data_IF_758264957479
#
_entry.id   IF_758264957479
#
_cell.length_a   1.000
_cell.length_b   1.000
_cell.length_c   1.000
_cell.angle_alpha   90.00
_cell.angle_beta   90.00
_cell.angle_gamma   90.00
#
_symmetry.space_group_name_H-M   'P 1'
#
loop_
_entity.id
_entity.type
_entity.pdbx_description
1 polymer ?
#
# COMPACT_ATOMS: atom_id res chain seq x y z
N UNK A 1 8.56 39.61 6.60
CA UNK A 1 8.51 38.79 7.85
C UNK A 1 8.09 37.57 7.70
N UNK A 2 6.87 37.44 6.37
CA UNK A 2 6.35 35.84 6.15
C UNK A 2 7.29 35.05 4.92
N UNK A 3 8.68 36.00 4.62
CA UNK A 3 9.49 34.75 4.08
C UNK A 3 10.27 34.41 4.97
N UNK A 4 10.70 35.02 5.83
CA UNK A 4 11.54 34.53 7.17
C UNK A 4 11.16 33.92 8.25
N UNK A 5 9.88 33.36 8.55
CA UNK A 5 9.08 32.59 9.09
C UNK A 5 9.17 31.16 8.05
N UNK A 6 8.94 31.15 6.44
CA UNK A 6 8.47 30.47 5.95
C UNK A 6 10.06 29.52 5.76
N UNK A 7 11.32 30.53 5.67
CA UNK A 7 12.57 29.59 5.47
C UNK A 7 12.82 29.13 6.98
N UNK A 8 12.75 29.62 8.14
CA UNK A 8 12.69 29.26 9.58
C UNK A 8 12.60 27.81 9.70
N UNK A 9 10.88 27.73 9.81
CA UNK A 9 10.03 26.16 10.28
C UNK A 9 10.31 25.19 8.77
N UNK A 10 11.04 25.85 7.17
CA UNK A 10 11.21 24.65 6.37
C UNK A 10 12.40 24.20 6.86
N UNK A 11 13.55 25.18 7.47
CA UNK A 11 14.56 23.85 7.77
C UNK A 11 14.42 23.82 9.04
N UNK A 12 13.74 23.74 10.01
CA UNK A 12 13.49 22.83 11.26
C UNK A 12 12.92 21.14 10.77
N UNK A 13 11.97 21.30 9.70
CA UNK A 13 11.64 20.44 9.26
C UNK A 13 12.29 19.97 8.37
N UNK A 14 13.35 20.28 7.59
CA UNK A 14 14.02 19.34 6.92
C UNK A 14 14.89 18.96 7.90
N UNK A 15 15.41 19.70 8.96
CA UNK A 15 16.57 19.10 9.63
C UNK A 15 15.49 17.61 10.65
N UNK A 16 14.42 17.95 10.91
CA UNK A 16 13.37 16.73 11.09
C UNK A 16 13.59 15.02 10.29
N UNK A 17 13.70 15.63 9.09
CA UNK A 17 13.55 14.87 8.16
C UNK A 17 14.75 13.94 7.95
N UNK A 18 15.30 14.83 7.91
CA UNK A 18 17.13 14.60 7.67
C UNK A 18 17.39 14.00 8.66
N UNK A 19 16.92 14.00 9.86
CA UNK A 19 17.25 12.34 11.33
C UNK A 19 16.55 11.30 10.85
N UNK A 20 15.33 11.77 10.56
CA UNK A 20 14.91 10.26 10.65
C UNK A 20 14.72 9.75 9.17
N UNK A 21 15.61 10.74 7.71
CA UNK A 21 16.15 9.68 7.08
C UNK A 21 17.11 8.92 7.25
N UNK A 22 17.67 9.70 8.34
CA UNK A 22 19.44 8.73 8.84
C UNK A 22 18.97 7.71 9.43
N UNK A 23 18.39 7.64 10.46
CA UNK A 23 17.41 6.67 10.94
C UNK A 23 16.81 5.59 10.45
N UNK A 24 16.06 5.76 9.25
CA UNK A 24 15.35 5.12 8.34
C UNK A 24 16.11 4.12 7.16
N UNK A 25 17.40 4.59 7.16
CA UNK A 25 18.37 4.34 6.18
C UNK A 25 19.45 3.35 6.87
N UNK A 26 20.19 3.83 8.33
CA UNK A 26 20.80 2.77 8.95
C UNK A 26 20.96 2.11 10.19
N UNK A 27 19.47 2.10 10.76
CA UNK A 27 18.59 1.54 11.34
C UNK A 27 17.58 -0.17 10.80
N UNK A 28 18.07 -1.24 11.06
CA UNK A 28 17.03 -2.01 9.87
C UNK A 28 15.64 -2.07 10.63
N UNK A 29 15.10 -2.71 11.81
CA UNK A 29 14.06 -2.52 12.49
C UNK A 29 13.60 -0.72 13.37
N UNK A 30 14.45 -0.13 13.38
CA UNK A 30 13.86 1.03 13.95
C UNK A 30 13.58 2.20 12.63
N UNK A 31 14.54 1.39 11.60
CA UNK A 31 14.13 2.11 10.62
C UNK A 31 13.17 2.01 9.59
N UNK A 32 12.47 0.75 9.91
CA UNK A 32 11.11 0.36 8.99
C UNK A 32 10.67 0.86 9.63
N UNK A 33 9.73 1.11 11.34
CA UNK A 33 9.14 2.13 11.50
C UNK A 33 9.49 3.19 11.39
N UNK A 34 10.14 3.96 11.91
CA UNK A 34 10.94 5.61 11.12
C UNK A 34 10.55 5.74 9.42
N UNK A 35 10.85 5.05 9.14
CA UNK A 35 10.48 5.48 7.52
C UNK A 35 8.99 5.94 7.54
N UNK A 36 8.17 5.36 8.20
CA UNK A 36 6.39 5.75 8.12
C UNK A 36 6.47 7.21 8.67
N UNK A 37 7.41 8.09 9.10
CA UNK A 37 6.91 9.24 9.54
C UNK A 37 8.20 10.08 9.12
N UNK A 38 8.75 9.85 7.71
CA UNK A 38 9.10 10.51 7.02
C UNK A 38 8.15 11.41 5.98
N UNK A 39 7.12 10.74 5.95
CA UNK A 39 6.26 11.58 5.07
C UNK A 39 5.93 12.88 5.87
N UNK A 40 5.96 13.04 7.33
CA UNK A 40 5.39 14.05 8.49
C UNK A 40 5.63 15.94 8.20
N UNK A 41 7.43 15.78 8.11
CA UNK A 41 7.78 17.12 7.62
C UNK A 41 6.97 17.84 6.30
N UNK A 42 6.73 17.02 5.21
CA UNK A 42 6.23 17.23 4.01
C UNK A 42 5.04 17.69 4.06
N UNK A 43 3.93 16.58 4.86
CA UNK A 43 2.75 16.97 4.98
C UNK A 43 2.47 18.29 5.85
N UNK A 44 3.39 18.26 6.97
CA UNK A 44 3.27 19.88 7.65
C UNK A 44 3.80 20.92 7.05
N UNK A 45 4.87 20.98 6.02
CA UNK A 45 5.45 22.51 5.19
C UNK A 45 3.90 22.64 4.27
N UNK A 46 3.30 21.53 3.43
CA UNK A 46 2.71 21.62 2.37
C UNK A 46 1.23 21.76 2.79
N UNK A 47 1.01 21.47 4.10
CA UNK A 47 -0.63 22.09 4.68
C UNK A 47 -0.70 23.49 4.87
N UNK A 48 0.45 23.94 5.54
CA UNK A 48 0.67 25.51 5.81
C UNK A 48 1.44 26.51 4.79
N UNK A 49 1.90 25.99 3.94
CA UNK A 49 2.53 26.96 2.66
C UNK A 49 1.94 26.52 1.25
N UNK A 50 2.04 27.75 0.10
CA UNK A 50 1.63 27.62 -1.38
C UNK A 50 2.62 26.32 -2.07
N UNK A 51 2.17 25.58 -3.21
CA UNK A 51 2.67 24.54 -3.42
C UNK A 51 3.84 25.03 -4.35
N UNK A 52 4.25 26.29 -4.37
CA UNK A 52 5.78 26.81 -4.98
C UNK A 52 6.38 26.48 -3.52
N UNK A 53 6.05 26.71 -3.04
CA UNK A 53 7.29 26.50 -1.53
C UNK A 53 7.26 24.92 -0.95
N UNK A 54 6.07 24.33 -1.90
CA UNK A 54 6.66 22.68 -1.52
C UNK A 54 7.00 22.12 -2.15
N UNK A 55 7.01 22.71 -3.54
CA UNK A 55 8.29 22.05 -4.38
C UNK A 55 9.49 22.39 -3.67
N UNK A 56 9.98 23.40 -3.56
CA UNK A 56 11.25 24.01 -3.30
C UNK A 56 11.77 22.79 -1.94
N UNK A 57 10.71 22.80 -0.97
CA UNK A 57 10.98 22.23 0.04
C UNK A 57 11.43 20.58 -0.34
N UNK A 58 10.38 19.99 -1.27
CA UNK A 58 10.43 18.20 -1.58
C UNK A 58 12.01 18.51 -2.74
N UNK A 59 12.53 19.70 -3.14
CA UNK A 59 14.14 19.58 -4.16
C UNK A 59 14.70 19.29 -3.25
N UNK A 60 14.62 20.57 -1.95
CA UNK A 60 15.55 20.47 -1.00
C UNK A 60 15.90 19.53 -0.39
N UNK A 61 15.10 18.45 -0.07
CA UNK A 61 15.16 17.74 0.90
C UNK A 61 15.52 16.35 0.14
N UNK A 62 15.23 16.03 -1.20
CA UNK A 62 16.24 15.45 -2.12
C UNK A 62 17.44 15.58 -2.24
N UNK A 63 17.84 16.70 -2.42
CA UNK A 63 19.45 17.62 -2.22
C UNK A 63 20.25 16.85 -1.43
N UNK A 64 19.16 16.93 0.29
CA UNK A 64 20.02 16.93 1.29
C UNK A 64 20.14 15.60 1.39
N UNK A 65 19.20 14.40 1.03
CA UNK A 65 19.22 12.85 1.22
C UNK A 65 20.41 12.44 0.46
N UNK A 66 20.31 12.66 -0.55
CA UNK A 66 22.17 12.68 -1.47
C UNK A 66 23.33 13.25 -1.07
N UNK A 67 23.35 14.24 -0.08
CA UNK A 67 24.25 14.63 0.49
C UNK A 67 24.96 14.04 1.77
N UNK A 68 23.44 13.59 2.94
CA UNK A 68 23.72 12.64 3.49
C UNK A 68 23.86 11.18 3.68
N UNK A 69 23.43 10.98 2.65
CA UNK A 69 22.87 9.28 2.18
C UNK A 69 23.98 9.32 1.01
N UNK A 70 23.35 8.60 0.31
CA UNK A 70 24.33 8.23 -1.09
C UNK A 70 22.75 8.53 -1.89
N UNK A 71 23.34 8.58 -3.66
CA UNK A 71 22.52 8.02 -4.48
C UNK A 71 21.58 7.73 -4.42
N UNK A 72 21.28 6.01 -3.97
CA UNK A 72 20.78 4.97 -4.13
C UNK A 72 19.61 5.09 -3.02
N UNK A 73 20.13 6.53 -2.24
CA UNK A 73 19.32 6.57 -1.00
C UNK A 73 17.55 7.81 -1.14
N UNK A 74 17.67 8.38 -2.83
CA UNK A 74 16.79 8.95 -3.37
C UNK A 74 15.52 8.60 -3.85
N UNK A 75 15.37 6.89 -4.27
CA UNK A 75 14.14 6.35 -4.04
C UNK A 75 13.23 7.00 -2.82
N UNK A 76 13.47 6.98 -1.84
CA UNK A 76 13.09 6.82 -0.35
C UNK A 76 12.70 8.20 -0.42
N UNK A 77 13.48 9.25 -0.46
CA UNK A 77 13.37 10.62 0.04
C UNK A 77 12.35 11.18 -1.20
N UNK A 78 12.39 10.96 -2.53
CA UNK A 78 11.49 11.05 -3.27
C UNK A 78 10.12 10.66 -3.26
N UNK A 79 9.79 9.21 -2.81
CA UNK A 79 8.46 8.49 -2.65
C UNK A 79 7.32 9.26 -1.51
N UNK A 80 8.69 9.38 -0.72
CA UNK A 80 7.55 9.79 0.75
C UNK A 80 7.54 11.32 0.65
N UNK A 81 9.00 11.82 0.41
CA UNK A 81 8.83 13.36 -0.07
C UNK A 81 7.46 13.79 -0.94
N UNK A 82 7.27 13.22 -2.31
CA UNK A 82 6.55 13.61 -2.58
C UNK A 82 4.60 13.26 -2.38
N UNK A 83 4.87 12.26 -1.89
CA UNK A 83 3.27 11.61 -1.62
C UNK A 83 2.89 12.35 0.04
N UNK A 84 4.16 12.69 0.76
CA UNK A 84 3.54 13.75 1.57
C UNK A 84 3.08 14.95 1.86
N UNK A 85 3.66 15.44 -0.07
CA UNK A 85 3.93 17.12 -0.02
C UNK A 85 2.55 16.63 -0.57
N UNK A 86 1.84 15.82 -1.42
CA UNK A 86 0.62 16.07 -2.29
C UNK A 86 -0.54 15.68 -0.96
N UNK A 87 0.03 15.17 0.30
CA UNK A 87 -0.74 14.61 1.61
C UNK A 87 -1.50 16.24 2.12
N UNK A 88 -0.18 16.99 2.53
CA UNK A 88 -0.22 18.26 2.89
C UNK A 88 -0.97 19.07 1.88
N UNK A 89 -0.66 19.33 0.69
CA UNK A 89 -1.40 20.05 -0.42
C UNK A 89 -2.82 19.85 -0.68
N UNK A 90 -3.15 18.66 0.20
CA UNK A 90 -4.72 18.61 -0.41
C UNK A 90 -5.54 18.26 0.84
N UNK A 91 -4.56 18.29 2.12
CA UNK A 91 -4.86 18.75 3.38
C UNK A 91 -5.32 20.57 3.43
N UNK A 92 -4.38 21.39 2.96
CA UNK A 92 -4.36 22.21 2.97
C UNK A 92 -5.67 23.47 1.66
N UNK A 93 -5.93 22.38 0.88
CA UNK A 93 -7.12 22.79 -0.12
C UNK A 93 -8.13 22.07 0.72
N UNK A 94 -8.51 21.51 1.82
CA UNK A 94 -9.47 21.12 2.56
C UNK A 94 -10.29 19.78 1.87
N UNK A 95 -9.76 19.00 1.14
CA UNK A 95 -10.28 18.02 0.66
C UNK A 95 -10.70 16.78 1.59
N UNK A 96 -11.35 15.84 1.07
CA UNK A 96 -12.10 14.79 1.69
C UNK A 96 -10.51 13.49 1.95
N UNK A 97 -10.89 13.47 3.15
CA UNK A 97 -9.62 12.02 3.36
C UNK A 97 -9.81 10.70 2.65
N UNK A 98 -10.80 10.53 1.72
CA UNK A 98 -10.37 9.68 1.00
C UNK A 98 -9.54 10.49 -0.05
N UNK A 99 -10.41 11.34 -0.80
CA UNK A 99 -9.77 11.86 -1.92
C UNK A 99 -8.36 11.89 -1.59
N UNK A 100 -7.58 12.37 -0.24
CA UNK A 100 -6.45 12.80 -0.33
C UNK A 100 -5.51 11.47 -0.10
N UNK A 101 -6.28 9.97 0.63
CA UNK A 101 -5.60 8.34 0.17
C UNK A 101 -5.31 8.20 -1.20
N UNK A 102 -6.98 8.18 -1.78
CA UNK A 102 -6.78 8.15 -3.34
C UNK A 102 -5.22 8.49 -4.05
N UNK A 103 -5.37 9.98 -4.02
CA UNK A 103 -4.31 10.43 -4.87
C UNK A 103 -3.17 10.30 -4.23
N UNK A 104 -2.98 10.14 -2.78
CA UNK A 104 -1.71 9.82 -2.72
C UNK A 104 -0.95 8.50 -2.58
N UNK A 105 -1.80 7.78 -2.51
CA UNK A 105 -1.47 5.83 -3.01
C UNK A 105 -1.38 6.15 -4.61
N UNK A 106 -1.75 7.01 -5.80
CA UNK A 106 -1.40 7.20 -6.85
C UNK A 106 0.10 7.80 -6.96
N UNK A 107 0.33 8.29 -6.36
CA UNK A 107 1.52 9.39 -6.23
C UNK A 107 2.59 8.28 -5.70
N UNK A 108 2.20 7.82 -4.51
CA UNK A 108 3.13 6.39 -4.04
C UNK A 108 3.00 5.37 -5.39
N UNK A 109 2.10 4.80 -6.15
CA UNK A 109 2.31 4.07 -6.84
C UNK A 109 3.37 4.40 -8.22
N UNK A 110 2.99 5.78 -8.90
CA UNK A 110 4.11 6.07 -9.97
C UNK A 110 5.43 6.31 -9.33
N UNK A 111 5.44 6.85 -8.01
CA UNK A 111 6.77 6.44 -7.07
C UNK A 111 7.41 5.14 -7.51
N UNK A 112 6.90 3.99 -6.56
CA UNK A 112 7.46 2.64 -7.18
C UNK A 112 7.57 2.04 -8.39
N UNK A 113 6.71 2.70 -9.01
CA UNK A 113 6.78 2.23 -10.91
C UNK A 113 8.23 3.12 -11.32
N UNK A 114 7.89 4.37 -11.19
CA UNK A 114 9.34 4.84 -11.51
C UNK A 114 10.53 4.22 -10.85
N UNK A 115 10.51 4.30 -9.72
CA UNK A 115 12.00 3.54 -8.88
C UNK A 115 12.40 1.98 -9.49
N UNK A 116 11.27 1.57 -9.69
CA UNK A 116 11.83 -0.15 -10.53
C UNK A 116 12.13 0.28 -11.90
N UNK A 117 11.41 0.93 -12.74
CA UNK A 117 11.96 1.74 -14.39
C UNK A 117 13.34 2.22 -14.07
N UNK A 118 13.47 3.12 -13.28
CA UNK A 118 14.89 4.00 -12.96
C UNK A 118 15.80 2.47 -12.30
N UNK A 119 15.50 1.61 -11.84
CA UNK A 119 16.11 0.67 -11.29
C UNK A 119 16.64 -0.26 -12.64
N UNK A 120 15.88 -0.51 -13.61
CA UNK A 120 16.40 -1.21 -15.21
C UNK A 120 17.06 -0.55 -15.84
N UNK A 121 16.87 0.91 -16.00
CA UNK A 121 17.37 1.54 -17.08
C UNK A 121 18.57 2.43 -17.06
N UNK A 122 18.66 2.69 -15.63
CA UNK A 122 19.89 3.58 -15.28
C UNK A 122 20.59 2.73 -14.48
N UNK A 123 20.22 1.36 -13.97
CA UNK A 123 21.67 1.07 -12.99
C UNK A 123 22.02 -0.39 -13.41
N UNK A 124 20.80 -0.75 -14.86
CA UNK A 124 21.10 -2.38 -15.35
C UNK A 124 21.18 -3.38 -14.11
N UNK A 125 19.60 -2.85 -13.49
CA UNK A 125 19.73 -3.98 -12.13
C UNK A 125 18.11 -4.10 -12.36
N UNK A 126 17.60 -4.91 -12.47
CA UNK A 126 16.46 -5.71 -12.24
C UNK A 126 16.18 -6.03 -10.89
N UNK A 127 15.57 -5.50 -10.01
CA UNK A 127 15.63 -5.92 -8.64
C UNK A 127 14.51 -6.77 -8.35
N UNK A 128 13.38 -6.85 -9.29
CA UNK A 128 12.07 -7.95 -8.59
C UNK A 128 13.06 -9.33 -9.17
N UNK A 129 14.17 -9.44 -10.84
CA UNK A 129 14.47 -10.63 -10.99
C UNK A 129 15.38 -11.07 -9.89
N UNK A 130 16.77 -10.15 -9.40
CA UNK A 130 17.69 -10.47 -8.53
C UNK A 130 16.45 -11.00 -7.12
N UNK A 131 15.80 -10.03 -6.50
CA UNK A 131 15.34 -10.91 -5.35
C UNK A 131 14.22 -12.34 -6.15
N UNK A 132 14.12 -12.49 -7.00
CA UNK A 132 13.23 -14.33 -7.27
C UNK A 132 14.62 -14.75 -7.58
N UNK A 133 15.64 -14.27 -7.86
CA UNK A 133 17.11 -15.64 -7.86
C UNK A 133 17.32 -16.19 -6.71
N UNK A 134 17.43 -14.74 -6.32
CA UNK A 134 17.56 -15.11 -4.12
C UNK A 134 16.71 -16.16 -3.71
N UNK A 135 15.63 -16.13 -4.22
CA UNK A 135 14.37 -17.26 -3.66
C UNK A 135 14.66 -18.39 -4.17
N UNK A 136 15.61 -18.45 -5.54
CA UNK A 136 15.61 -19.44 -6.42
C UNK A 136 16.94 -20.29 -5.77
N UNK A 137 17.92 -19.56 -5.03
CA UNK A 137 19.29 -20.04 -4.87
C UNK A 137 18.70 -20.98 -3.32
N UNK A 138 17.79 -19.75 -2.83
CA UNK A 138 17.64 -20.77 -1.61
C UNK A 138 16.84 -22.17 -1.21
N UNK A 139 15.45 -22.19 -2.52
CA UNK A 139 14.80 -23.17 -2.61
C UNK A 139 16.18 -24.69 -3.42
N UNK A 140 17.30 -24.35 -4.01
CA UNK A 140 18.20 -24.76 -4.13
C UNK A 140 18.80 -25.61 -3.08
N UNK A 141 19.46 -24.98 -2.68
CA UNK A 141 20.29 -25.03 -1.25
C UNK A 141 19.33 -26.21 0.14
N UNK A 142 17.82 -25.70 -0.24
CA UNK A 142 16.79 -26.28 0.67
C UNK A 142 16.73 -28.24 -0.40
N UNK A 143 16.64 -28.12 -1.87
CA UNK A 143 16.52 -29.03 -2.13
C UNK A 143 17.26 -30.10 -2.36
N UNK A 144 18.80 -29.60 -1.98
CA UNK A 144 20.20 -30.51 -2.59
C UNK A 144 19.91 -30.99 -0.84
N UNK A 145 19.73 -30.05 0.16
CA UNK A 145 19.93 -31.20 1.23
C UNK A 145 18.65 -32.17 1.72
N UNK A 146 17.31 -32.47 1.29
CA UNK A 146 16.62 -33.52 0.38
C UNK A 146 16.95 -34.65 0.08
N UNK A 147 18.15 -34.44 -1.23
CA UNK A 147 18.07 -34.79 -1.73
C UNK A 147 19.57 -35.96 -1.33
N UNK A 148 20.16 -34.85 -0.35
CA UNK A 148 21.22 -35.54 0.48
C UNK A 148 20.97 -36.34 1.42
N UNK A 149 19.18 -36.30 1.76
CA UNK A 149 18.97 -37.58 2.86
C UNK A 149 17.92 -38.14 1.92
N UNK A 150 18.07 -38.64 0.59
CA UNK A 150 17.68 -39.37 0.10
C UNK A 150 16.28 -39.56 -0.35
N UNK A 151 15.64 -37.81 -0.47
CA UNK A 151 14.19 -37.60 -0.51
C UNK A 151 13.98 -37.32 -1.88
N UNK A 152 14.96 -38.09 -2.63
CA UNK A 152 14.65 -37.15 -4.02
C UNK A 152 12.84 -36.77 -4.64
N UNK A 153 12.29 -37.59 -4.23
CA UNK A 153 10.71 -37.30 -4.77
C UNK A 153 10.42 -36.13 -4.44
N UNK A 154 10.76 -35.85 -2.79
CA UNK A 154 9.96 -34.55 -2.51
C UNK A 154 10.90 -33.45 -3.01
N UNK A 155 12.07 -33.57 -3.15
CA UNK A 155 13.12 -32.50 -3.85
C UNK A 155 12.37 -31.98 -4.92
N UNK A 156 12.40 -32.90 -6.22
CA UNK A 156 10.88 -33.02 -6.64
C UNK A 156 10.25 -31.97 -6.77
N UNK A 157 9.31 -32.01 -6.34
CA UNK A 157 7.92 -31.41 -5.39
C UNK A 157 7.95 -30.41 -5.03
N UNK A 158 9.18 -29.92 -4.12
CA UNK A 158 9.48 -28.80 -4.09
C UNK A 158 9.57 -28.12 -5.03
N UNK A 159 10.98 -28.59 -5.63
CA UNK A 159 11.28 -27.37 -6.95
C UNK A 159 10.04 -26.99 -7.85
N UNK A 160 9.26 -27.78 -8.17
CA UNK A 160 7.58 -27.52 -9.03
C UNK A 160 6.98 -26.99 -8.12
N UNK A 161 6.57 -26.90 -7.39
CA UNK A 161 5.58 -26.33 -6.28
C UNK A 161 6.28 -24.82 -6.28
N UNK A 162 7.26 -24.40 -5.66
CA UNK A 162 7.91 -23.24 -5.70
C UNK A 162 8.37 -22.23 -7.09
N UNK A 163 8.77 -23.31 -8.17
CA UNK A 163 9.01 -22.41 -9.30
C UNK A 163 7.60 -22.06 -9.96
N UNK A 164 6.52 -22.44 -9.74
CA UNK A 164 4.80 -22.06 -9.91
C UNK A 164 4.80 -20.99 -9.19
N UNK A 165 5.22 -21.17 -7.98
CA UNK A 165 4.94 -19.99 -7.09
C UNK A 165 5.11 -18.63 -7.48
N UNK A 166 6.95 -18.76 -7.71
CA UNK A 166 7.83 -17.64 -8.16
C UNK A 166 7.21 -17.14 -9.62
N UNK A 167 6.77 -18.35 -10.34
CA UNK A 167 6.32 -17.19 -11.72
C UNK A 167 5.15 -16.75 -11.78
N UNK A 168 4.31 -16.79 -10.68
CA UNK A 168 2.41 -16.37 -10.16
C UNK A 168 3.25 -15.13 -9.29
N UNK A 169 4.01 -15.33 -8.86
CA UNK A 169 4.78 -13.60 -7.83
C UNK A 169 5.30 -13.10 -8.81
N UNK A 170 6.26 -13.11 -9.75
CA UNK A 170 6.50 -12.41 -10.70
C UNK A 170 5.22 -11.86 -11.98
N UNK A 171 4.21 -12.57 -12.48
CA UNK A 171 2.46 -12.34 -13.05
C UNK A 171 2.28 -11.28 -11.86
N UNK A 172 2.64 -11.31 -10.89
CA UNK A 172 1.68 -10.55 -9.91
C UNK A 172 1.81 -9.45 -9.11
N UNK A 173 3.09 -9.27 -9.59
CA UNK A 173 3.98 -8.02 -9.12
C UNK A 173 2.87 -6.31 -9.67
N UNK A 174 2.53 -6.09 -10.55
CA UNK A 174 1.83 -5.25 -10.65
C UNK A 174 0.82 -4.79 -9.49
N UNK A 175 0.16 -6.10 -9.16
CA UNK A 175 -1.32 -6.25 -8.36
C UNK A 175 -0.26 -5.77 -6.42
N UNK A 176 0.73 -6.38 -6.29
CA UNK A 176 1.73 -6.13 -5.35
C UNK A 176 2.30 -4.92 -5.18
N UNK A 177 2.20 -3.85 -6.25
CA UNK A 177 2.70 -2.46 -6.43
C UNK A 177 1.30 -1.64 -6.05
N UNK A 178 0.25 -2.36 -6.75
CA UNK A 178 -0.84 -1.54 -6.31
C UNK A 178 -1.25 -1.17 -4.74
N UNK A 179 -1.81 -2.93 -4.44
CA UNK A 179 -1.30 -3.30 -2.92
C UNK A 179 -0.62 -2.35 -1.83
N UNK A 180 0.33 -2.54 -2.37
CA UNK A 180 2.03 -2.03 -0.97
C UNK A 180 1.65 -0.49 -1.30
N UNK A 181 1.41 0.11 -2.40
CA UNK A 181 1.06 1.62 -2.19
C UNK A 181 0.16 1.83 -1.37
N UNK A 182 -1.00 1.59 -1.34
CA UNK A 182 -2.48 1.79 -0.90
C UNK A 182 -2.28 1.41 0.72
N UNK A 183 -1.92 0.51 0.87
CA UNK A 183 -1.55 -0.31 2.31
C UNK A 183 -0.35 0.77 3.07
N UNK A 184 0.98 1.22 2.31
CA UNK A 184 1.97 2.26 3.04
C UNK A 184 1.05 3.54 3.21
N UNK A 185 0.46 4.06 2.07
CA UNK A 185 -0.66 5.66 2.08
C UNK A 185 -1.24 4.80 3.59
N UNK A 186 -2.25 4.25 3.37
CA UNK A 186 -2.96 4.28 4.69
C UNK A 186 -2.20 4.34 6.27
N UNK A 187 -0.88 3.60 6.25
CA UNK A 187 0.08 3.73 7.54
C UNK A 187 0.35 5.14 7.72
N UNK A 188 0.74 5.86 6.53
CA UNK A 188 1.65 7.20 6.56
C UNK A 188 0.31 7.99 7.20
N UNK A 189 -0.91 7.58 6.86
CA UNK A 189 -1.70 9.06 7.69
C UNK A 189 -2.26 8.42 8.85
N UNK A 190 -2.38 6.89 9.31
CA UNK A 190 -2.84 6.79 10.43
C UNK A 190 -1.56 7.23 11.72
N UNK A 191 -0.27 7.37 11.14
CA UNK A 191 0.83 7.45 11.98
C UNK A 191 0.86 9.01 11.99
N UNK A 192 1.09 9.79 10.91
CA UNK A 192 1.16 10.96 10.52
C UNK A 192 -0.18 11.76 10.90
N UNK A 193 -1.58 11.58 10.85
CA UNK A 193 -2.04 12.51 11.42
C UNK A 193 -2.61 12.78 12.70
N UNK A 194 -2.15 12.08 13.65
CA UNK A 194 -2.25 12.19 14.92
C UNK A 194 -1.26 13.68 15.19
N UNK A 195 -0.08 13.53 14.43
CA UNK A 195 1.16 14.21 14.79
C UNK A 195 0.62 15.31 14.37
N UNK A 196 0.51 15.62 12.82
CA UNK A 196 0.54 16.93 12.23
C UNK A 196 -0.81 17.40 13.21
N UNK A 197 -2.03 16.96 13.32
CA UNK A 197 -2.83 17.30 14.08
C UNK A 197 -2.53 18.42 15.43
N UNK A 198 -1.54 18.22 16.13
CA UNK A 198 -0.89 18.41 17.39
C UNK A 198 -0.05 19.83 17.05
N UNK A 199 0.31 20.20 15.55
CA UNK A 199 0.69 20.83 15.22
C UNK A 199 -0.09 22.17 14.38
N UNK A 200 -1.31 22.10 14.84
CA UNK A 200 -2.47 22.97 14.44
C UNK A 200 -2.87 22.70 13.28
N UNK A 201 -2.49 21.80 12.53
CA UNK A 201 -3.26 21.50 11.18
C UNK A 201 -4.40 20.52 11.52
N UNK A 202 -5.48 21.73 11.14
CA UNK A 202 -7.17 20.76 10.45
C UNK A 202 -7.15 19.69 9.66
N UNK A 203 -7.40 18.70 10.03
CA UNK A 203 -8.02 17.58 9.00
C UNK A 203 -9.18 16.84 9.28
N UNK A 204 -9.23 17.02 7.92
CA UNK A 204 -11.09 16.52 8.25
C UNK A 204 -11.31 14.99 8.66
N UNK A 205 -12.36 14.73 9.81
CA UNK A 205 -12.67 12.94 10.17
C UNK A 205 -12.80 12.42 9.02
N UNK A 206 -12.17 11.31 9.29
CA UNK A 206 -12.23 10.01 8.70
C UNK A 206 -14.08 9.50 8.74
N UNK A 207 -14.92 8.84 7.58
CA UNK A 207 -15.93 8.20 8.13
C UNK A 207 -15.32 7.01 9.20
N UNK A 208 -16.43 6.69 9.92
CA UNK A 208 -16.07 5.02 10.85
C UNK A 208 -15.38 4.13 9.51
N UNK A 209 -14.69 3.11 10.11
CA UNK A 209 -14.21 2.01 9.18
C UNK A 209 -15.52 1.45 9.16
N UNK A 210 -16.48 0.89 9.82
CA UNK A 210 -17.79 0.48 9.72
C UNK A 210 -18.59 1.31 8.70
N UNK A 211 -18.73 2.26 8.64
CA UNK A 211 -19.08 3.01 7.21
C UNK A 211 -18.70 3.26 6.37
N UNK A 212 -17.26 2.68 5.92
CA UNK A 212 -16.72 3.06 4.54
C UNK A 212 -17.55 1.56 3.68
N UNK A 213 -17.72 2.57 2.09
CA UNK A 213 -18.34 1.52 1.72
C UNK A 213 -17.59 1.59 -0.05
N UNK A 214 -17.64 1.04 -0.87
CA UNK A 214 -16.77 1.54 -2.24
C UNK A 214 -17.99 1.54 -3.11
N UNK A 215 -17.57 1.75 -4.24
CA UNK A 215 -18.56 2.23 -5.20
C UNK A 215 -19.11 0.62 -6.06
N UNK A 216 -20.25 1.10 -6.17
CA UNK A 216 -20.99 -0.45 -7.10
C UNK A 216 -20.44 -0.50 -8.59
N UNK A 217 -19.55 0.01 -9.22
CA UNK A 217 -19.01 0.03 -9.96
C UNK A 217 -17.94 -0.86 -10.06
N UNK A 218 -17.40 -0.79 -8.81
CA UNK A 218 -16.19 -1.98 -8.22
C UNK A 218 -16.77 -3.52 -8.71
N UNK A 219 -17.96 -4.01 -7.99
CA UNK A 219 -19.07 -5.00 -8.72
C UNK A 219 -18.87 -5.73 -10.43
N UNK A 220 -19.04 -4.44 -10.89
CA UNK A 220 -19.52 -4.93 -12.23
C UNK A 220 -17.80 -4.81 -12.94
N UNK A 221 -16.55 -4.65 -12.61
CA UNK A 221 -15.85 -4.37 -13.07
C UNK A 221 -14.99 -5.78 -12.44
N UNK A 222 -15.39 -6.51 -11.32
CA UNK A 222 -15.16 -7.72 -11.07
C UNK A 222 -15.67 -9.07 -11.85
N UNK A 223 -17.08 -8.61 -11.81
CA UNK A 223 -17.60 -9.85 -12.96
C UNK A 223 -17.92 -9.57 -14.05
N UNK A 224 -17.05 -8.33 -14.74
CA UNK A 224 -16.76 -8.76 -16.15
C UNK A 224 -15.40 -8.84 -16.08
N UNK A 225 -14.43 -8.68 -15.22
CA UNK A 225 -13.06 -9.57 -15.40
C UNK A 225 -13.18 -10.96 -15.29
N UNK A 226 -14.18 -11.75 -14.25
CA UNK A 226 -14.39 -13.01 -14.45
C UNK A 226 -14.87 -13.86 -15.46
N UNK A 227 -15.74 -12.73 -16.26
CA UNK A 227 -16.60 -13.56 -17.04
C UNK A 227 -15.26 -13.57 -18.19
N UNK A 228 -14.79 -12.24 -18.23
CA UNK A 228 -13.94 -12.19 -19.60
C UNK A 228 -12.51 -13.31 -19.27
N UNK A 229 -12.17 -13.36 -18.19
CA UNK A 229 -11.66 -14.85 -18.08
C UNK A 229 -11.88 -16.23 -18.71
N UNK A 230 -13.56 -16.40 -17.67
CA UNK A 230 -14.08 -17.62 -18.52
C UNK A 230 -13.78 -17.71 -20.18
N UNK A 231 -14.53 -16.18 -20.87
CA UNK A 231 -14.91 -16.75 -21.63
C UNK A 231 -13.58 -16.45 -23.18
N UNK A 232 -12.34 -16.16 -22.48
CA UNK A 232 -11.19 -15.80 -23.19
C UNK A 232 -10.69 -16.95 -22.77
N UNK A 233 -10.66 -17.59 -21.50
CA UNK A 233 -9.56 -18.13 -21.30
C UNK A 233 -8.14 -18.05 -21.61
N UNK A 234 -7.35 -17.55 -21.19
CA UNK A 234 -6.26 -16.78 -22.14
C UNK A 234 -4.85 -17.82 -21.04
N UNK A 235 -4.02 -18.34 -21.98
CA UNK A 235 -3.15 -19.61 -21.67
C UNK A 235 -1.83 -18.63 -20.41
N UNK A 236 -1.40 -19.35 -19.76
CA UNK A 236 -0.18 -18.91 -18.61
C UNK A 236 0.19 -18.11 -19.24
N UNK A 237 1.51 -17.23 -18.81
CA UNK A 237 2.51 -16.84 -19.64
C UNK A 237 1.95 -15.48 -20.97
N UNK A 238 0.67 -15.04 -21.66
CA UNK A 238 0.04 -13.82 -22.09
C UNK A 238 0.08 -13.30 -21.20
N UNK A 239 0.05 -11.77 -22.14
CA UNK A 239 -0.01 -10.96 -21.44
C UNK A 239 -1.84 -10.61 -21.42
N UNK A 240 -2.25 -11.06 -21.88
CA UNK A 240 -3.91 -11.25 -21.52
C UNK A 240 -3.89 -11.66 -20.23
N UNK A 241 -3.13 -12.86 -20.14
CA UNK A 241 -3.60 -13.78 -18.94
C UNK A 241 -2.80 -12.81 -17.93
N UNK A 242 -1.84 -12.27 -17.98
CA UNK A 242 -1.19 -11.28 -16.99
C UNK A 242 -2.32 -10.25 -16.20
N UNK A 243 -2.83 -9.53 -17.50
CA UNK A 243 -3.42 -8.11 -17.27
C UNK A 243 -4.92 -8.57 -16.18
N UNK A 244 -5.43 -9.78 -16.97
CA UNK A 244 -6.67 -10.52 -16.45
C UNK A 244 -6.50 -10.78 -14.76
N UNK A 245 -5.17 -11.22 -14.31
CA UNK A 245 -4.84 -11.93 -13.20
C UNK A 245 -4.79 -11.07 -12.17
N UNK A 246 -4.23 -9.63 -12.59
CA UNK A 246 -3.94 -8.86 -11.76
C UNK A 246 -5.14 -7.89 -11.31
N UNK A 247 -5.71 -7.43 -12.73
CA UNK A 247 -7.22 -7.36 -12.21
C UNK A 247 -7.90 -7.38 -10.94
N UNK A 248 -7.82 -9.27 -11.44
CA UNK A 248 -8.75 -9.60 -10.42
C UNK A 248 -8.29 -9.93 -9.34
N UNK A 249 -7.21 -10.23 -8.97
CA UNK A 249 -6.73 -10.01 -7.50
C UNK A 249 -6.57 -8.54 -6.54
N UNK A 250 -6.71 -7.36 -8.04
CA UNK A 250 -6.94 -6.18 -7.31
C UNK A 250 -8.67 -6.02 -6.55
N UNK A 251 -9.28 -6.41 -7.48
CA UNK A 251 -10.87 -6.31 -7.38
C UNK A 251 -10.99 -7.41 -6.25
N UNK A 252 -10.39 -8.42 -5.85
CA UNK A 252 -11.19 -9.46 -4.87
C UNK A 252 -10.57 -9.17 -3.87
N UNK A 253 -9.28 -8.34 -3.37
CA UNK A 253 -8.79 -7.30 -2.17
C UNK A 253 -9.79 -6.34 -1.59
N UNK A 254 -10.15 -5.91 -2.73
CA UNK A 254 -11.69 -4.13 -2.42
C UNK A 254 -12.69 -5.23 -2.36
N UNK A 255 -12.88 -6.67 -2.72
CA UNK A 255 -14.25 -7.26 -2.07
C UNK A 255 -13.82 -7.24 -0.60
N UNK A 256 -12.75 -8.16 -0.59
CA UNK A 256 -12.28 -8.70 1.06
C UNK A 256 -12.65 -7.21 1.88
N UNK A 257 -11.93 -6.24 1.26
CA UNK A 257 -11.86 -4.73 2.23
C UNK A 257 -13.49 -4.53 2.65
N UNK A 258 -13.90 -4.31 1.58
CA UNK A 258 -15.66 -4.18 1.20
C UNK A 258 -16.13 -5.01 2.73
N UNK A 259 -15.92 -6.68 2.53
CA UNK A 259 -16.72 -7.39 3.48
C UNK A 259 -15.99 -7.23 5.00
N UNK A 260 -15.05 -6.74 5.12
CA UNK A 260 -14.81 -6.92 6.58
C UNK A 260 -15.31 -5.14 6.68
N UNK A 261 -15.51 -3.95 6.06
CA UNK A 261 -16.24 -2.88 6.41
C UNK A 261 -17.59 -2.96 6.73
N UNK A 262 -18.46 -4.14 6.03
CA UNK A 262 -19.76 -4.65 6.34
C UNK A 262 -19.62 -5.56 7.48
N UNK A 263 -18.63 -6.43 7.79
CA UNK A 263 -18.92 -7.35 8.94
C UNK A 263 -18.51 -6.39 10.36
N UNK A 264 -18.07 -5.44 10.41
CA UNK A 264 -18.02 -4.36 11.28
C UNK A 264 -19.41 -3.57 11.67
N UNK A 265 -19.65 -3.48 10.55
CA UNK A 265 -21.29 -2.57 10.45
C UNK A 265 -22.64 -3.21 11.00
N UNK A 266 -22.12 -4.52 10.42
CA UNK A 266 -23.18 -6.23 11.22
C UNK A 266 -23.05 -5.60 12.34
N UNK A 267 -21.87 -5.80 13.01
CA UNK A 267 -21.80 -6.46 14.19
C UNK A 267 -21.91 -5.46 15.24
N UNK A 268 -21.97 -3.85 14.87
CA UNK A 268 -22.16 -2.92 15.66
C UNK A 268 -23.97 -2.50 15.40
N UNK A 269 -24.46 -2.89 14.37
CA UNK A 269 -25.68 -2.67 14.15
C UNK A 269 -26.73 -3.72 15.16
N UNK A 270 -25.91 -4.94 15.67
CA UNK A 270 -26.48 -6.14 16.13
C UNK A 270 -26.26 -5.57 17.31
N UNK A 271 -25.28 -4.79 18.41
CA UNK A 271 -25.08 -4.83 19.52
C UNK A 271 -23.74 -5.60 20.32
N UNK A 272 -23.01 -6.10 19.01
CA UNK A 272 -22.23 -7.06 19.13
C UNK A 272 -20.22 -6.08 19.54
N UNK A 273 -19.70 -6.47 20.32
CA UNK A 273 -18.66 -5.60 21.06
C UNK A 273 -17.47 -5.46 19.91
N UNK A 274 -17.38 -4.59 19.46
CA UNK A 274 -16.01 -4.35 18.44
C UNK A 274 -14.93 -5.53 19.16
N UNK A 275 -14.24 -5.90 20.21
CA UNK A 275 -13.28 -6.82 20.38
C UNK A 275 -13.56 -7.78 19.55
N UNK A 276 -14.42 -8.61 19.60
CA UNK A 276 -15.19 -9.56 18.88
C UNK A 276 -14.82 -9.49 17.67
N UNK A 277 -15.76 -8.34 17.18
CA UNK A 277 -15.44 -7.59 15.71
C UNK A 277 -13.41 -7.85 15.11
N UNK A 278 -13.15 -7.41 16.25
CA UNK A 278 -11.80 -7.62 15.68
C UNK A 278 -10.87 -9.02 15.71
N UNK A 279 -10.94 -9.75 16.64
CA UNK A 279 -10.77 -11.25 17.23
C UNK A 279 -10.77 -11.83 15.68
N UNK A 280 -12.65 -12.08 15.29
CA UNK A 280 -13.03 -12.39 13.94
C UNK A 280 -12.50 -12.32 12.72
N UNK A 281 -11.89 -10.37 12.72
CA UNK A 281 -11.16 -9.74 11.55
C UNK A 281 -10.01 -10.57 11.46
N UNK A 282 -9.32 -10.73 12.79
CA UNK A 282 -7.69 -11.18 12.81
C UNK A 282 -7.90 -12.88 12.29
N UNK A 283 -8.80 -13.53 12.72
CA UNK A 283 -8.56 -15.03 12.68
C UNK A 283 -9.36 -15.42 10.90
N UNK A 284 -9.92 -14.44 10.58
CA UNK A 284 -10.13 -14.66 9.58
C UNK A 284 -9.50 -14.37 8.23
N UNK A 285 -8.36 -13.20 8.43
CA UNK A 285 -7.22 -13.31 7.98
C UNK A 285 -6.12 -14.38 7.79
N UNK A 286 -5.87 -15.02 8.94
CA UNK A 286 -4.46 -15.97 8.79
C UNK A 286 -5.13 -17.20 8.33
N UNK A 287 -6.79 -17.41 7.55
CA UNK A 287 -7.37 -18.87 7.80
C UNK A 287 -8.04 -18.18 6.43
N UNK A 288 -7.38 -19.05 5.37
CA UNK A 288 -7.86 -18.61 3.59
C UNK A 288 -9.51 -18.94 3.21
N UNK A 289 -10.06 -20.19 4.14
CA UNK A 289 -11.32 -20.31 3.97
C UNK A 289 -12.68 -18.94 4.71
N UNK A 290 -11.91 -18.40 5.52
CA UNK A 290 -12.55 -17.55 5.75
C UNK A 290 -12.56 -16.00 5.24
N UNK A 291 -11.23 -15.81 4.50
CA UNK A 291 -11.22 -14.54 4.36
C UNK A 291 -12.11 -14.77 2.82
N UNK A 292 -11.78 -15.68 2.35
CA UNK A 292 -12.47 -16.15 0.68
C UNK A 292 -14.41 -15.35 1.21
N UNK A 293 -14.56 -15.67 2.54
CA UNK A 293 -15.86 -15.64 3.17
C UNK A 293 -16.36 -14.33 3.02
N UNK A 294 -15.26 -13.47 3.75
CA UNK A 294 -15.51 -12.15 4.10
C UNK A 294 -15.37 -11.29 2.37
N UNK A 295 -15.05 -12.19 1.63
CA UNK A 295 -15.28 -11.64 -0.10
C UNK A 295 -16.07 -11.91 -0.97
N UNK A 296 -16.73 -12.85 -0.20
CA UNK A 296 -18.45 -12.97 -0.95
C UNK A 296 -19.09 -12.06 -0.18
N UNK A 297 -18.90 -11.96 1.36
CA UNK A 297 -19.95 -10.89 2.12
C UNK A 297 -19.92 -9.74 1.47
N UNK A 298 -18.68 -9.01 1.29
CA UNK A 298 -18.31 -8.01 0.28
C UNK A 298 -19.07 -7.54 -1.06
N UNK A 299 -19.11 -8.93 -1.76
CA UNK A 299 -19.90 -8.78 -3.15
C UNK A 299 -21.05 -8.64 -2.87
N UNK A 300 -21.87 -9.51 -1.60
CA UNK A 300 -23.34 -9.54 -1.82
C UNK A 300 -23.62 -8.20 -0.98
N UNK A 301 -22.80 -7.46 0.41
CA UNK A 301 -23.07 -6.13 0.59
C UNK A 301 -23.46 -4.83 -0.66
N UNK A 302 -22.29 -4.72 -1.64
CA UNK A 302 -22.23 -3.97 -2.58
C UNK A 302 -23.34 -4.19 -3.80
N UNK A 303 -23.69 -5.46 -3.85
CA UNK A 303 -24.64 -5.94 -4.99
C UNK A 303 -25.78 -5.66 -5.01
N UNK A 304 -26.52 -5.68 -2.92
CA UNK A 304 -27.80 -5.90 -2.54
C UNK A 304 -27.99 -4.60 -1.74
N UNK A 305 -27.00 -3.91 -1.32
CA UNK A 305 -26.75 -2.52 -0.37
C UNK A 305 -27.56 -3.27 1.06
N UNK A 306 -27.11 -4.10 1.54
CA UNK A 306 -27.37 -5.12 2.63
C UNK A 306 -27.42 -3.69 3.64
N UNK A 307 -26.96 -3.37 4.04
CA UNK A 307 -26.47 -2.07 4.75
C UNK A 307 -28.04 -0.88 4.80
N UNK A 308 -28.25 -0.74 4.04
CA UNK A 308 -29.90 -0.26 3.77
C UNK A 308 -31.24 -0.90 4.63
N UNK A 309 -30.84 -2.14 4.26
CA UNK A 309 -32.30 -3.52 5.47
C UNK A 309 -31.86 -2.78 6.65
N UNK A 310 -30.65 -2.69 7.45
CA UNK A 310 -30.53 -2.15 8.64
C UNK A 310 -30.89 -1.27 8.80
N UNK A 311 -30.59 -0.35 8.85
CA UNK A 311 -31.42 1.43 8.59
C UNK A 311 -32.79 1.37 8.79
N UNK A 312 -33.15 0.51 8.28
CA UNK A 312 -35.28 0.60 8.15
C UNK A 312 -35.70 0.14 9.77
N UNK A 313 -35.06 -1.16 10.44
CA UNK A 313 -35.30 -2.00 11.41
C UNK A 313 -34.83 -1.05 12.60
N UNK A 314 -34.03 0.18 12.74
CA UNK A 314 -33.73 0.40 14.02
C UNK A 314 -34.19 2.38 14.27
#
# INVERSE_FOLDING_TARGET
MKNVRKLTEGAMLLAAFTVLFLISMYLPFVGMVSSLFLAVPFILFAAKYEGKWTIVFVVASILLSIIVGSFLSLPLALSFGTTGAVMGYLIQKKKERMTIFIASSFVLLINIIGMYAVSIVFFNMDIINEMINTMKDSIKMSTDMLKNLGQEKQAENTVKQFTRGLEMVRTLIPTLFVLTSFILTLMIQLVSYPIVKRFGVEIKKWKPFKDLSLPRSLLWYLLITLFANMVLNPQEGTYLFAVLLNLTYVLQFLMIFQGYTFMFYYFDAKGISKSVAVILAVFSFIIPIFLYIIGILGIIDLGFDLRKKFKKES
#
